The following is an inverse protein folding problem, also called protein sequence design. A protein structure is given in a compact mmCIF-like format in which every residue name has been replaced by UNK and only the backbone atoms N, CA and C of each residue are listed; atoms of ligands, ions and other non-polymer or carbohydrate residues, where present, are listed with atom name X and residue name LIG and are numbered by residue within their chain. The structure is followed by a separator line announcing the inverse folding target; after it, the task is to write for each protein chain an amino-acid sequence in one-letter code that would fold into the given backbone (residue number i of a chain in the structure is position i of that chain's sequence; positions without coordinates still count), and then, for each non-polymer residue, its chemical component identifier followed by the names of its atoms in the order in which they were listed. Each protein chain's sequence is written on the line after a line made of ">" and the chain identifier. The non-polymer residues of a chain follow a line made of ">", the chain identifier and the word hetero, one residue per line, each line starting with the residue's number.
data_IF_141876727121
#
_entry.id   IF_141876727121
#
_cell.length_a   1.000
_cell.length_b   1.000
_cell.length_c   1.000
_cell.angle_alpha   90.00
_cell.angle_beta   90.00
_cell.angle_gamma   90.00
#
_symmetry.space_group_name_H-M   'P 1'
#
loop_
_entity.id
_entity.type
_entity.pdbx_description
1 polymer ?
#
# COMPACT_ATOMS: atom_id res chain seq x y z
N UNK A 1 31.43 11.36 24.33
CA UNK A 1 30.58 10.91 24.06
C UNK A 1 29.23 11.50 23.68
N UNK A 2 28.85 10.86 22.63
CA UNK A 2 27.47 11.46 21.39
C UNK A 2 26.26 10.64 21.64
N UNK A 3 25.18 11.33 22.04
CA UNK A 3 23.82 10.56 22.60
C UNK A 3 23.71 9.98 21.19
N UNK A 4 23.13 8.53 20.79
CA UNK A 4 22.45 8.38 19.91
C UNK A 4 20.57 8.71 20.44
N UNK A 5 20.33 9.65 19.87
CA UNK A 5 18.53 9.92 20.00
C UNK A 5 18.03 9.18 19.19
N UNK A 6 17.70 7.87 19.76
CA UNK A 6 16.76 6.75 19.05
C UNK A 6 15.43 7.48 18.74
N UNK A 7 15.30 7.99 17.42
CA UNK A 7 14.20 8.45 17.00
C UNK A 7 12.81 7.53 16.93
N UNK A 8 12.04 6.93 17.96
CA UNK A 8 11.40 6.22 17.78
C UNK A 8 9.87 6.37 17.14
N UNK A 9 10.06 6.35 15.80
CA UNK A 9 8.75 7.01 14.82
C UNK A 9 7.57 6.35 15.46
N UNK A 10 6.54 7.03 15.94
CA UNK A 10 5.45 6.37 17.04
C UNK A 10 4.35 5.91 15.98
N UNK A 11 4.01 4.74 15.06
CA UNK A 11 3.18 4.97 13.83
C UNK A 11 1.87 4.93 15.21
N UNK A 12 0.84 5.83 14.03
CA UNK A 12 -0.68 5.73 14.16
C UNK A 12 -0.81 4.69 14.49
N UNK A 13 -1.45 4.25 15.32
CA UNK A 13 -2.31 2.59 15.13
C UNK A 13 -3.56 3.01 14.38
N UNK A 14 -3.62 2.31 13.59
CA UNK A 14 -4.62 2.46 13.00
C UNK A 14 -4.71 3.01 11.15
N UNK A 15 -3.39 2.92 10.83
CA UNK A 15 -2.78 3.18 9.85
C UNK A 15 -2.47 2.82 9.14
N UNK A 16 -3.24 2.22 7.57
CA UNK A 16 -2.83 1.24 6.76
C UNK A 16 -2.27 1.60 5.14
N UNK A 17 -1.05 1.02 5.15
CA UNK A 17 -0.31 1.42 3.53
C UNK A 17 -0.05 0.54 2.73
N UNK A 18 -1.59 0.95 1.88
CA UNK A 18 -1.99 -0.02 0.77
C UNK A 18 -1.24 1.01 -0.53
N UNK A 19 -0.17 -0.32 -1.57
CA UNK A 19 0.50 -0.15 -2.26
C UNK A 19 0.42 -0.79 -3.52
N UNK A 20 1.08 -0.32 -4.54
CA UNK A 20 0.88 -1.38 -5.69
C UNK A 20 2.55 -1.30 -5.94
N UNK A 21 3.26 -2.80 -6.46
CA UNK A 21 4.23 -2.35 -7.15
C UNK A 21 4.44 -3.26 -8.33
N UNK A 22 5.11 -2.58 -9.62
CA UNK A 22 5.39 -3.04 -10.54
C UNK A 22 6.72 -3.73 -10.59
N UNK A 23 6.81 -5.06 -10.74
CA UNK A 23 8.28 -5.73 -10.64
C UNK A 23 8.22 -6.16 -12.10
N UNK A 24 9.59 -6.04 -12.89
CA UNK A 24 10.01 -6.59 -13.88
C UNK A 24 10.77 -7.96 -13.63
N UNK A 25 10.62 -9.17 -14.52
CA UNK A 25 11.04 -10.52 -14.03
C UNK A 25 11.65 -11.24 -15.14
N UNK A 26 12.45 -11.82 -14.75
CA UNK A 26 12.88 -12.85 -15.99
C UNK A 26 11.73 -13.93 -16.33
N UNK A 27 11.39 -13.98 -17.49
CA UNK A 27 10.23 -14.90 -18.21
C UNK A 27 10.01 -15.96 -17.61
N UNK A 28 11.34 -16.54 -17.69
CA UNK A 28 11.97 -18.29 -18.19
C UNK A 28 11.63 -18.24 -16.02
N UNK A 29 11.68 -17.43 -14.71
CA UNK A 29 11.39 -17.73 -13.14
C UNK A 29 10.43 -17.03 -12.72
N UNK A 30 9.02 -16.63 -13.84
CA UNK A 30 8.40 -16.40 -13.26
C UNK A 30 7.48 -16.79 -12.29
N UNK A 31 6.86 -17.84 -12.91
CA UNK A 31 6.41 -19.39 -11.73
C UNK A 31 7.22 -18.77 -10.80
N UNK A 32 8.02 -19.26 -10.52
CA UNK A 32 8.67 -19.32 -9.09
C UNK A 32 8.86 -17.86 -8.73
N UNK A 33 8.74 -16.78 -9.57
CA UNK A 33 8.53 -15.77 -8.38
C UNK A 33 7.16 -15.51 -7.85
N UNK A 34 6.03 -15.72 -9.12
CA UNK A 34 4.62 -15.50 -8.16
C UNK A 34 4.41 -16.19 -7.31
N UNK A 35 4.69 -17.85 -7.25
CA UNK A 35 4.70 -18.71 -5.58
C UNK A 35 5.44 -18.09 -4.78
N UNK A 36 6.74 -17.33 -4.72
CA UNK A 36 7.03 -16.91 -3.72
C UNK A 36 6.37 -15.58 -3.28
N UNK A 37 6.06 -14.83 -3.96
CA UNK A 37 4.98 -13.91 -3.54
C UNK A 37 4.07 -14.04 -3.23
N UNK A 38 3.39 -15.25 -3.01
CA UNK A 38 2.09 -15.39 -2.45
C UNK A 38 2.64 -15.76 -1.38
N UNK A 39 3.79 -16.19 -0.85
CA UNK A 39 3.94 -16.68 0.56
C UNK A 39 4.39 -15.64 1.52
N UNK A 40 4.28 -14.48 0.87
CA UNK A 40 4.35 -13.37 1.87
C UNK A 40 3.41 -12.72 2.12
N UNK A 41 2.81 -12.83 3.17
CA UNK A 41 1.70 -12.76 3.75
C UNK A 41 0.83 -11.31 3.58
N UNK A 42 1.71 -10.13 3.59
CA UNK A 42 1.22 -9.02 2.90
C UNK A 42 1.53 -8.58 1.52
N UNK A 43 0.97 -9.95 0.66
CA UNK A 43 1.99 -9.31 -0.48
C UNK A 43 0.13 -10.20 -1.27
N UNK A 44 -0.41 -9.53 -2.56
CA UNK A 44 -1.42 -10.17 -2.99
C UNK A 44 -0.72 -10.04 -4.94
N UNK A 45 -1.08 -10.84 -5.71
CA UNK A 45 -0.66 -10.56 -7.29
C UNK A 45 -2.20 -10.38 -7.98
N UNK A 46 -1.92 -8.65 -8.56
CA UNK A 46 -3.02 -8.32 -8.74
C UNK A 46 -3.36 -8.35 -10.29
N UNK A 47 -1.86 -8.75 -10.90
CA UNK A 47 -1.77 -9.04 -12.49
C UNK A 47 -0.35 -9.60 -12.98
N UNK A 48 -0.71 -10.56 -13.83
CA UNK A 48 1.03 -10.96 -14.40
C UNK A 48 0.91 -10.20 -16.11
N UNK A 49 1.15 -9.29 -16.04
CA UNK A 49 1.19 -8.46 -17.02
C UNK A 49 2.48 -8.93 -18.13
N UNK A 50 2.09 -8.87 -19.47
CA UNK A 50 2.92 -9.71 -20.42
C UNK A 50 3.80 -10.83 -20.28
N UNK A 51 5.19 -11.21 -20.97
CA UNK A 51 6.00 -11.98 -20.00
C UNK A 51 6.96 -11.80 -19.06
N UNK A 52 6.85 -10.66 -19.11
CA UNK A 52 8.14 -10.25 -17.64
C UNK A 52 7.68 -8.71 -16.70
N UNK A 53 6.42 -8.45 -16.78
CA UNK A 53 5.99 -7.33 -15.55
C UNK A 53 5.13 -8.20 -14.77
N UNK A 54 4.76 -7.96 -13.66
CA UNK A 54 3.95 -8.49 -12.97
C UNK A 54 3.27 -7.53 -11.66
N UNK A 55 2.23 -6.87 -11.42
CA UNK A 55 1.71 -5.90 -10.34
C UNK A 55 0.94 -6.93 -9.15
N UNK A 56 1.96 -6.32 -8.09
CA UNK A 56 1.51 -6.92 -6.67
C UNK A 56 1.00 -5.60 -6.22
N UNK A 57 -0.50 -5.82 -5.15
CA UNK A 57 -0.80 -5.49 -4.64
C UNK A 57 -0.07 -5.32 -2.88
N UNK A 58 0.73 -4.59 -2.08
CA UNK A 58 0.69 -4.84 -1.05
C UNK A 58 -0.09 -3.97 0.04
N UNK A 59 -0.30 -4.21 1.26
CA UNK A 59 -0.66 -3.93 2.77
C UNK A 59 0.32 -4.15 3.53
N UNK A 60 0.26 -2.94 4.81
CA UNK A 60 1.45 -2.97 5.85
C UNK A 60 0.77 -1.86 6.68
N UNK A 61 1.00 -2.29 8.39
CA UNK A 61 0.51 -0.95 8.98
C UNK A 61 2.06 0.05 9.37
N UNK A 62 2.69 -0.39 8.39
CA UNK A 62 3.95 1.14 8.48
C UNK A 62 4.77 1.15 7.24
N UNK A 63 5.09 2.28 7.01
CA UNK A 63 5.77 2.52 5.54
C UNK A 63 7.01 1.72 5.40
N UNK A 64 7.92 1.17 7.19
CA UNK A 64 8.59 0.21 7.28
C UNK A 64 8.81 -1.09 7.00
N UNK A 65 7.35 -1.60 7.17
CA UNK A 65 6.81 -3.14 6.32
C UNK A 65 6.92 -2.88 5.15
N UNK A 66 6.17 -2.11 4.78
CA UNK A 66 6.86 -1.65 3.42
C UNK A 66 7.85 -1.54 2.54
N UNK A 67 8.51 -0.99 2.68
CA UNK A 67 10.06 -0.93 2.30
C UNK A 67 10.85 -1.97 2.56
N UNK A 68 10.14 -3.33 3.30
CA UNK A 68 10.85 -4.28 3.88
C UNK A 68 10.07 -5.45 2.85
N UNK A 69 9.02 -5.14 2.49
CA UNK A 69 8.69 -6.09 1.33
C UNK A 69 8.42 -5.77 0.31
N UNK A 70 8.87 -4.28 -0.33
CA UNK A 70 9.53 -4.35 -1.59
C UNK A 70 11.08 -4.70 -1.86
N UNK A 71 11.83 -4.97 -0.39
CA UNK A 71 13.59 -5.17 -0.58
C UNK A 71 13.41 -6.74 -0.57
N UNK A 72 12.44 -7.15 0.18
CA UNK A 72 12.30 -9.00 0.10
C UNK A 72 12.22 -9.19 -1.10
N UNK A 73 10.84 -8.49 -1.65
CA UNK A 73 10.64 -8.82 -3.69
C UNK A 73 11.54 -8.70 -4.49
N UNK A 74 12.67 -7.14 -4.74
CA UNK A 74 13.78 -7.17 -5.11
C UNK A 74 15.07 -7.96 -4.82
N UNK A 75 15.51 -9.02 -3.79
CA UNK A 75 15.86 -10.03 -3.53
C UNK A 75 15.29 -11.24 -4.50
N UNK A 76 14.14 -11.49 -5.10
CA UNK A 76 14.06 -12.81 -5.03
C UNK A 76 14.62 -13.08 -6.25
N UNK A 77 15.16 -14.18 -6.75
CA UNK A 77 16.11 -14.58 -7.78
C UNK A 77 15.31 -14.99 -9.15
N UNK A 78 15.76 -13.75 -9.66
CA UNK A 78 14.96 -13.52 -11.21
C UNK A 78 14.04 -12.39 -11.48
N UNK A 79 14.31 -11.01 -10.37
CA UNK A 79 13.40 -9.57 -10.75
C UNK A 79 14.77 -8.96 -10.83
N UNK A 80 14.18 -8.58 -11.82
CA UNK A 80 15.33 -7.75 -12.34
C UNK A 80 14.84 -5.88 -11.98
N UNK A 81 13.68 -5.66 -11.90
CA UNK A 81 13.31 -4.41 -10.97
C UNK A 81 12.25 -4.26 -10.31
N UNK A 82 11.89 -3.74 -8.74
CA UNK A 82 10.51 -3.65 -8.42
C UNK A 82 10.45 -2.02 -8.02
N UNK A 83 9.12 -1.85 -8.41
CA UNK A 83 8.65 -0.05 -8.37
C UNK A 83 7.70 -0.04 -7.79
N UNK A 84 7.79 0.75 -6.69
CA UNK A 84 6.34 1.39 -6.08
C UNK A 84 5.77 2.33 -7.24
N UNK A 85 4.81 1.42 -7.72
CA UNK A 85 3.78 2.65 -8.87
C UNK A 85 2.34 3.55 -8.07
N UNK A 86 2.55 2.84 -7.02
CA UNK A 86 1.16 3.48 -5.96
C UNK A 86 1.54 3.35 -4.74
N UNK A 87 0.75 4.51 -3.97
CA UNK A 87 1.02 4.32 -2.25
C UNK A 87 -0.08 5.07 -1.77
N UNK A 88 -1.09 4.65 -1.05
CA UNK A 88 -1.77 5.41 -0.25
C UNK A 88 -1.81 5.19 1.23
N UNK A 89 -2.16 6.04 2.25
CA UNK A 89 -2.28 5.39 3.67
C UNK A 89 -3.86 5.75 3.69
N UNK A 90 -4.22 5.15 4.46
CA UNK A 90 -5.95 4.49 4.85
C UNK A 90 -5.87 4.41 6.17
N UNK A 91 -6.56 5.56 7.01
CA UNK A 91 -7.06 5.06 8.44
C UNK A 91 -8.17 4.52 8.82
N UNK A 92 -8.50 3.70 9.74
CA UNK A 92 -9.73 3.47 10.49
C UNK A 92 -10.22 4.23 11.14
N UNK A 93 -10.03 5.41 11.12
CA UNK A 93 -10.67 6.76 11.54
C UNK A 93 -12.09 6.86 11.06
N UNK A 94 -13.12 6.65 11.67
CA UNK A 94 -14.50 6.53 10.60
C UNK A 94 -15.07 7.80 11.35
N UNK A 95 -14.16 8.87 12.58
CA UNK A 95 -15.14 10.06 12.84
C UNK A 95 -14.05 11.36 10.95
N UNK A 96 -13.67 10.62 10.28
CA UNK A 96 -13.48 11.70 9.01
C UNK A 96 -14.28 11.24 7.66
N UNK A 97 -15.35 10.57 8.22
CA UNK A 97 -16.34 11.27 6.70
C UNK A 97 -17.68 12.02 6.97
N UNK A 98 -17.23 13.22 6.65
CA UNK A 98 -17.72 14.58 6.45
C UNK A 98 -19.28 14.15 5.32
N UNK A 99 -20.64 13.15 6.56
CA UNK A 99 -21.47 12.87 5.50
C UNK A 99 -21.95 14.74 5.46
N UNK A 100 -21.92 15.42 4.41
CA UNK A 100 -22.25 16.61 4.06
C UNK A 100 -23.78 16.58 3.70
N UNK A 101 -24.54 16.19 4.63
CA UNK A 101 -26.15 16.74 4.59
C UNK A 101 -26.45 17.99 4.67
N UNK A 102 -26.49 18.75 3.31
CA UNK A 102 -26.42 20.17 3.26
C UNK A 102 -27.83 19.68 3.01
N UNK A 103 -29.09 19.98 3.95
CA UNK A 103 -29.96 19.92 4.09
C UNK A 103 -31.17 21.07 3.71
N UNK A 104 -30.66 21.67 2.86
CA UNK A 104 -31.84 22.54 2.12
C UNK A 104 -33.12 22.72 2.36
N UNK A 105 -33.53 23.07 3.61
CA UNK A 105 -34.59 23.39 3.78
C UNK A 105 -34.88 25.01 3.99
N UNK A 106 -34.91 25.43 2.89
CA UNK A 106 -35.73 26.78 3.52
C UNK A 106 -36.87 26.95 3.78
N UNK A 107 -36.99 27.60 4.79
CA UNK A 107 -38.17 27.81 5.92
C UNK A 107 -39.21 28.59 5.08
N UNK A 108 -40.20 28.14 4.65
CA UNK A 108 -41.47 28.83 4.20
C UNK A 108 -42.09 29.68 5.27
N UNK A 109 -42.18 30.78 4.26
CA UNK A 109 -43.63 32.16 5.15
C UNK A 109 -42.67 32.85 6.08
N UNK A 110 -42.86 33.98 5.39
CA UNK A 110 -43.61 34.99 6.44
C UNK A 110 -44.67 35.78 5.74
N UNK A 111 -45.66 35.34 6.68
CA UNK A 111 -46.95 36.45 6.50
C UNK A 111 -46.73 37.76 5.94
N UNK A 112 -47.76 38.03 5.09
CA UNK A 112 -48.09 39.73 4.96
C UNK A 112 -49.07 39.86 3.93
#
# INVERSE_FOLDING_TARGET
>A
MRNATTVERKEEAGVWHISSVLLQADPAKREQICAAIEQIPSAEIAEVADTTKIIVTLETPSERDLANALSDMQQLDGVVTASLIFHQTDTTDLNSIVISDQGDMQPEGTCS
#
